data_IF_620371874443
#
_entry.id   IF_620371874443
#
_cell.length_a   1.000
_cell.length_b   1.000
_cell.length_c   1.000
_cell.angle_alpha   90.00
_cell.angle_beta   90.00
_cell.angle_gamma   90.00
#
_symmetry.space_group_name_H-M   'P 1'
#
loop_
_entity.id
_entity.type
_entity.pdbx_description
1 polymer ?
#
# COMPACT_ATOMS: atom_id res chain seq x y z
N UNK A 1 0.17 -4.06 6.44
CA UNK A 1 0.26 -3.06 7.35
C UNK A 1 -0.84 -1.52 6.41
N UNK A 2 -0.10 -1.42 5.25
CA UNK A 2 -0.77 -0.06 4.91
C UNK A 2 -2.43 -0.11 4.66
N UNK A 3 -2.99 -0.92 4.71
CA UNK A 3 -4.37 -1.01 4.72
C UNK A 3 -4.96 -1.31 5.46
N UNK A 4 -4.71 -0.95 6.93
CA UNK A 4 -4.98 -0.46 8.08
C UNK A 4 -4.86 1.11 8.30
N UNK A 5 -4.55 1.68 7.06
CA UNK A 5 -4.17 3.24 7.27
C UNK A 5 -4.96 3.53 5.82
N UNK A 6 -5.79 4.58 6.01
CA UNK A 6 -6.29 5.11 4.85
C UNK A 6 -5.26 6.51 4.33
N UNK A 7 -6.38 7.34 3.24
CA UNK A 7 -5.12 8.17 2.64
C UNK A 7 -5.21 9.88 3.45
N UNK A 8 -6.26 9.74 4.13
CA UNK A 8 -5.98 10.82 5.52
C UNK A 8 -5.61 10.65 6.74
N UNK A 9 -4.43 9.68 6.64
CA UNK A 9 -4.05 9.56 8.01
C UNK A 9 -4.61 9.11 9.18
N UNK A 10 -5.55 8.42 8.89
CA UNK A 10 -6.64 7.98 9.92
C UNK A 10 -6.66 6.22 9.67
N UNK A 11 -6.84 5.86 10.88
CA UNK A 11 -6.81 4.09 11.26
C UNK A 11 -8.34 4.11 11.58
N UNK A 12 -8.79 2.94 10.37
CA UNK A 12 -10.11 2.91 9.95
C UNK A 12 -10.31 1.40 10.96
N UNK A 13 -10.99 1.28 11.09
CA UNK A 13 -11.19 -0.10 11.39
C UNK A 13 -12.11 -0.79 10.22
N UNK A 14 -11.27 -2.23 9.74
CA UNK A 14 -11.79 -3.16 9.03
C UNK A 14 -12.25 -4.50 8.79
N UNK A 15 -12.31 -5.20 8.15
CA UNK A 15 -12.85 -6.90 7.98
C UNK A 15 -12.06 -7.60 7.55
N UNK A 16 -11.73 -8.80 7.84
CA UNK A 16 -10.62 -9.93 7.63
C UNK A 16 -11.08 -9.41 5.68
N UNK A 17 -12.70 -9.10 4.97
CA UNK A 17 -12.57 -9.61 3.71
C UNK A 17 -12.46 -8.16 3.31
N UNK A 18 -12.75 -6.97 3.73
CA UNK A 18 -11.99 -5.95 3.48
C UNK A 18 -10.67 -5.82 3.20
N UNK A 19 -9.94 -6.71 4.14
CA UNK A 19 -8.52 -6.41 3.91
C UNK A 19 -7.58 -7.71 3.17
N UNK A 20 -8.62 -9.12 2.92
CA UNK A 20 -8.53 -9.57 1.87
C UNK A 20 -8.62 -8.78 0.22
N UNK A 21 -9.55 -8.40 0.21
CA UNK A 21 -10.07 -7.76 -0.85
C UNK A 21 -8.70 -6.99 -1.73
N UNK A 22 -7.76 -6.50 -1.01
CA UNK A 22 -6.54 -5.78 -0.70
C UNK A 22 -5.43 -6.44 -0.97
N UNK A 23 -5.25 -7.54 -0.93
CA UNK A 23 -4.40 -8.23 -0.55
C UNK A 23 -3.97 -9.88 -1.58
N UNK A 24 -3.60 -9.90 -2.40
CA UNK A 24 -3.27 -11.04 -3.35
C UNK A 24 -2.36 -12.36 -2.35
N UNK A 25 -2.99 -12.87 -1.55
CA UNK A 25 -2.52 -13.62 -0.75
C UNK A 25 -3.36 -14.66 -0.67
N UNK A 26 -3.36 -15.85 -0.59
CA UNK A 26 -3.68 -17.35 -0.01
C UNK A 26 -4.98 -16.87 1.60
N UNK A 27 -5.91 -16.61 1.71
CA UNK A 27 -6.62 -16.61 2.71
C UNK A 27 -5.77 -17.00 4.15
N UNK A 28 -5.34 -18.48 4.20
CA UNK A 28 -4.56 -18.61 5.30
C UNK A 28 -3.67 -17.79 5.81
N UNK A 29 -2.59 -16.90 4.79
CA UNK A 29 -1.61 -16.21 4.73
C UNK A 29 -1.82 -15.18 5.73
N UNK A 30 -2.97 -14.62 5.24
CA UNK A 30 -3.27 -13.40 5.50
C UNK A 30 -3.96 -13.10 6.87
N UNK A 31 -4.44 -14.13 7.29
CA UNK A 31 -5.08 -15.08 8.95
C UNK A 31 -4.24 -14.83 9.89
N UNK A 32 -3.01 -15.91 9.32
CA UNK A 32 -1.47 -15.73 10.20
C UNK A 32 -1.03 -14.61 10.24
N UNK A 33 -0.57 -13.87 9.37
CA UNK A 33 -0.60 -12.40 9.40
C UNK A 33 -0.58 -11.68 10.80
N UNK A 34 -2.50 -11.54 10.50
CA UNK A 34 -3.40 -10.43 11.19
C UNK A 34 -3.37 -11.25 12.81
N UNK A 35 -3.24 -12.45 12.58
CA UNK A 35 -2.48 -13.01 14.03
C UNK A 35 -1.19 -12.61 14.92
N UNK A 36 -0.49 -12.59 14.15
CA UNK A 36 0.72 -12.36 14.74
C UNK A 36 1.02 -10.72 15.19
N UNK A 37 0.68 -10.11 14.18
CA UNK A 37 0.30 -8.62 14.40
C UNK A 37 -0.35 -7.95 15.19
N UNK A 38 -2.10 -8.79 15.73
CA UNK A 38 -2.60 -8.71 16.70
C UNK A 38 -2.06 -8.98 18.25
N UNK A 39 -1.33 -9.98 18.18
CA UNK A 39 -0.62 -10.36 19.26
C UNK A 39 0.64 -9.61 19.36
N UNK A 40 1.29 -9.47 18.42
CA UNK A 40 2.35 -8.25 19.07
C UNK A 40 1.39 -6.81 19.44
N UNK A 41 0.57 -6.69 19.74
CA UNK A 41 -0.42 -5.67 19.86
C UNK A 41 0.35 -4.55 19.03
N UNK A 42 0.13 -4.59 17.42
CA UNK A 42 0.39 -3.53 16.50
C UNK A 42 -1.17 -3.12 16.20
N UNK A 43 -2.24 -4.67 16.13
CA UNK A 43 -3.32 -4.05 15.54
C UNK A 43 -4.33 -4.55 16.62
N UNK A 44 -5.21 -3.67 17.13
CA UNK A 44 -6.73 -4.11 17.73
C UNK A 44 -7.58 -4.94 17.14
N UNK A 45 -7.98 -6.27 17.75
CA UNK A 45 -9.35 -6.79 17.02
C UNK A 45 -10.03 -6.32 18.11
N UNK A 46 -11.08 -5.60 17.20
CA UNK A 46 -12.46 -4.78 17.85
C UNK A 46 -13.70 -6.04 17.81
N UNK A 47 -14.23 -6.83 18.61
CA UNK A 47 -15.26 -7.32 18.90
C UNK A 47 -16.33 -6.45 18.23
N UNK A 48 -17.14 -6.92 17.34
CA UNK A 48 -18.05 -6.19 16.64
C UNK A 48 -18.94 -7.23 16.47
N UNK A 49 -20.84 -6.50 16.32
CA UNK A 49 -21.55 -7.29 15.94
C UNK A 49 -21.98 -6.78 14.33
N UNK A 50 -22.14 -7.06 13.76
CA UNK A 50 -21.82 -8.85 13.07
C UNK A 50 -20.88 -9.42 13.27
N UNK A 51 -19.62 -9.13 12.49
CA UNK A 51 -18.32 -9.09 12.30
C UNK A 51 -16.77 -8.73 13.02
N UNK A 52 -16.31 -9.41 13.37
CA UNK A 52 -15.05 -8.86 13.54
C UNK A 52 -14.14 -7.67 12.91
N UNK A 53 -13.56 -6.72 13.64
CA UNK A 53 -13.08 -5.82 13.17
C UNK A 53 -11.57 -5.36 13.47
N UNK A 54 -10.16 -4.99 12.39
CA UNK A 54 -8.91 -4.97 12.56
C UNK A 54 -8.47 -3.17 12.76
N UNK A 55 -8.25 -2.78 13.78
CA UNK A 55 -7.76 -1.56 13.59
C UNK A 55 -5.89 -1.52 14.04
N UNK A 56 -5.29 -0.72 13.48
CA UNK A 56 -4.29 -0.03 14.17
C UNK A 56 -4.18 0.43 15.41
N UNK A 57 -3.30 -0.11 16.05
CA UNK A 57 -3.20 0.58 17.54
C UNK A 57 -2.75 1.86 17.86
N UNK A 58 -1.51 2.27 17.14
CA UNK A 58 -0.85 3.40 17.31
C UNK A 58 -0.41 4.17 16.17
N UNK A 59 -0.35 5.46 16.65
CA UNK A 59 -0.69 7.12 15.64
C UNK A 59 0.89 7.13 15.17
N UNK A 60 1.66 6.87 15.96
CA UNK A 60 3.39 6.96 15.70
C UNK A 60 3.90 6.21 14.90
N UNK A 61 2.99 5.14 14.38
CA UNK A 61 3.16 4.46 12.99
C UNK A 61 2.97 4.99 11.79
N UNK A 62 1.94 5.68 11.62
CA UNK A 62 1.54 6.13 10.40
C UNK A 62 2.55 6.77 9.41
N UNK A 63 3.59 7.56 10.17
CA UNK A 63 4.55 7.86 9.14
C UNK A 63 5.22 7.10 8.57
N UNK A 64 5.57 6.43 9.45
CA UNK A 64 6.71 5.06 8.79
C UNK A 64 5.76 3.70 8.07
N UNK A 65 4.66 3.45 7.69
CA UNK A 65 3.69 2.62 7.24
C UNK A 65 3.62 3.78 5.37
N UNK A 66 3.58 4.73 5.88
CA UNK A 66 3.23 5.67 4.64
C UNK A 66 4.37 6.26 4.03
N UNK A 67 5.39 6.63 4.54
CA UNK A 67 6.91 6.78 3.81
C UNK A 67 7.51 5.74 3.14
N UNK A 68 7.35 4.22 3.97
CA UNK A 68 7.31 3.18 2.54
C UNK A 68 6.41 2.97 1.41
N UNK A 69 5.43 3.83 1.10
CA UNK A 69 4.29 3.59 0.22
C UNK A 69 5.01 4.76 -0.72
N UNK A 70 5.09 5.84 -0.41
CA UNK A 70 5.56 7.21 -1.17
C UNK A 70 7.25 6.91 -1.59
N UNK A 71 7.95 5.96 -1.34
CA UNK A 71 9.26 5.47 -1.50
C UNK A 71 8.89 5.05 -2.54
N UNK A 72 8.60 3.95 -2.62
CA UNK A 72 8.27 3.19 -3.96
C UNK A 72 7.27 3.84 -4.87
N UNK A 73 6.54 4.70 -4.44
CA UNK A 73 5.75 5.70 -5.96
C UNK A 73 6.66 6.53 -6.18
N UNK A 74 8.10 7.42 -5.76
CA UNK A 74 8.47 8.03 -5.98
C UNK A 74 9.96 7.72 -7.15
N UNK A 75 10.07 6.25 -6.71
CA UNK A 75 11.06 5.88 -7.75
C UNK A 75 10.19 4.99 -8.64
N UNK A 76 8.95 4.78 -8.82
CA UNK A 76 8.42 4.61 -10.08
C UNK A 76 8.49 5.85 -10.56
N UNK A 77 7.68 6.79 -10.40
CA UNK A 77 7.60 8.24 -10.95
C UNK A 77 9.05 8.95 -11.64
N UNK A 78 10.07 8.59 -11.33
CA UNK A 78 11.39 8.96 -11.75
C UNK A 78 11.57 8.11 -13.15
N UNK A 79 11.40 6.66 -12.76
CA UNK A 79 11.60 5.41 -13.90
C UNK A 79 10.55 6.38 -15.10
N UNK A 80 9.40 6.31 -14.95
CA UNK A 80 8.72 6.98 -16.12
C UNK A 80 8.77 8.06 -16.70
N UNK A 81 9.43 9.32 -16.35
CA UNK A 81 10.16 10.66 -16.72
C UNK A 81 11.25 10.26 -17.18
N UNK A 82 12.30 9.46 -16.70
CA UNK A 82 13.38 8.63 -17.48
C UNK A 82 12.76 8.31 -19.20
N UNK A 83 12.05 7.30 -18.90
CA UNK A 83 11.58 6.91 -20.37
C UNK A 83 10.62 7.81 -20.97
N UNK A 84 9.82 8.48 -20.62
CA UNK A 84 9.59 9.31 -21.73
C UNK A 84 10.52 10.41 -21.82
N UNK A 85 11.71 10.86 -21.23
CA UNK A 85 12.41 11.97 -21.97
C UNK A 85 13.11 10.39 -23.22
N UNK A 86 13.82 9.40 -22.75
CA UNK A 86 14.47 8.42 -23.78
C UNK A 86 13.53 8.22 -25.56
N UNK A 87 11.65 8.03 -25.17
CA UNK A 87 11.24 7.95 -26.17
C UNK A 87 11.16 9.08 -26.99
N UNK A 88 11.10 10.55 -26.29
CA UNK A 88 11.11 11.65 -26.80
C UNK A 88 12.78 12.14 -27.68
N UNK A 89 13.36 11.34 -27.43
CA UNK A 89 14.48 11.56 -27.59
C UNK A 89 14.98 10.66 -28.89
N UNK A 90 13.94 9.60 -29.20
CA UNK A 90 13.81 8.33 -30.38
C UNK A 90 13.15 9.26 -31.49
N UNK A 91 11.96 9.89 -31.08
CA UNK A 91 10.88 9.76 -31.91
C UNK A 91 11.77 11.60 -32.60
N UNK A 92 12.69 12.36 -31.59
CA UNK A 92 13.21 13.43 -32.42
C UNK A 92 14.73 12.83 -33.10
N UNK A 93 15.32 11.69 -33.24
CA UNK A 93 16.29 11.52 -34.16
C UNK A 93 15.18 10.62 -35.02
N UNK A 94 14.33 10.20 -34.95
CA UNK A 94 13.52 9.14 -36.40
C UNK A 94 12.63 10.66 -36.88
N UNK A 95 12.30 11.73 -36.66
CA UNK A 95 12.30 12.90 -37.58
C UNK A 95 13.39 13.23 -37.81
N UNK A 96 14.55 13.40 -37.80
CA UNK A 96 15.83 13.83 -38.58
C UNK A 96 16.18 13.04 -39.68
N UNK A 97 16.06 11.58 -39.46
CA UNK A 97 16.17 10.27 -40.44
C UNK A 97 15.48 10.39 -41.47
N UNK A 98 13.89 10.60 -41.56
CA UNK A 98 12.97 10.79 -41.88
C UNK A 98 12.74 12.26 -43.03
N UNK A 99 13.40 13.45 -42.75
CA UNK A 99 13.54 14.50 -43.04
C UNK A 99 14.77 14.96 -44.06
#
# INVERSE_FOLDING_TARGET
MYWLTDENNTRPQKTLTELAANVRAESGKLELVLEIIVKSGLVLEIPATPIERYQLVHYYLLPFIRKRKNVKIIEWVVKIEETIADINKRDNELRKELG
#
